data_IF_276512288798
#
_entry.id   IF_276512288798
#
_cell.length_a   1.000
_cell.length_b   1.000
_cell.length_c   1.000
_cell.angle_alpha   90.00
_cell.angle_beta   90.00
_cell.angle_gamma   90.00
#
_symmetry.space_group_name_H-M   'P 1'
#
loop_
_entity.id
_entity.type
_entity.pdbx_description
1 polymer ?
#
# COMPACT_ATOMS: atom_id res chain seq x y z
N UNK A 1 2.20 6.74 15.83
CA UNK A 1 2.62 5.65 15.00
C UNK A 1 1.17 5.22 14.18
N UNK A 2 1.39 5.71 12.88
CA UNK A 2 -0.48 5.88 12.38
C UNK A 2 -0.53 4.17 11.83
N UNK A 3 0.57 3.41 11.99
CA UNK A 3 0.44 2.23 11.68
C UNK A 3 -0.72 1.57 12.78
N UNK A 4 -0.46 1.81 14.39
CA UNK A 4 -1.13 1.94 15.50
C UNK A 4 -2.27 2.03 15.27
N UNK A 5 -2.76 3.21 14.75
CA UNK A 5 -3.85 3.75 14.30
C UNK A 5 -4.84 3.23 13.37
N UNK A 6 -3.99 2.55 12.45
CA UNK A 6 -4.87 1.25 11.48
C UNK A 6 -5.59 0.52 12.13
N UNK A 7 -4.79 0.06 13.43
CA UNK A 7 -4.78 -1.40 13.86
C UNK A 7 -5.85 -1.62 14.99
N UNK A 8 -6.10 -0.14 15.14
CA UNK A 8 -7.39 -0.15 16.14
C UNK A 8 -8.94 0.55 15.50
N UNK A 9 -9.08 0.94 14.28
CA UNK A 9 -10.34 0.91 13.74
C UNK A 9 -11.42 -0.50 13.69
N UNK A 10 -12.66 -0.38 13.36
CA UNK A 10 -13.49 -1.84 12.91
C UNK A 10 -13.10 -2.26 11.53
N UNK A 11 -12.33 -3.68 11.44
CA UNK A 11 -11.35 -3.79 10.64
C UNK A 11 -12.14 -4.40 9.70
N UNK A 12 -13.23 -5.02 9.76
CA UNK A 12 -14.10 -5.09 8.77
C UNK A 12 -14.82 -4.28 7.57
N UNK A 13 -15.33 -3.15 7.66
CA UNK A 13 -15.87 -2.50 6.38
C UNK A 13 -15.12 -2.17 5.63
N UNK A 14 -13.76 -1.55 6.59
CA UNK A 14 -12.45 -0.57 5.43
C UNK A 14 -12.03 -1.26 4.44
N UNK A 15 -11.51 -2.75 4.92
CA UNK A 15 -10.67 -3.43 4.12
C UNK A 15 -11.50 -3.53 2.41
N UNK A 16 -12.77 -3.77 2.91
CA UNK A 16 -13.60 -4.11 1.48
C UNK A 16 -13.70 -2.78 0.35
N UNK A 17 -14.15 -1.75 1.45
CA UNK A 17 -13.29 -0.40 1.01
C UNK A 17 -12.51 0.01 0.31
N UNK A 18 -11.00 -0.50 0.42
CA UNK A 18 -10.07 -0.43 0.05
C UNK A 18 -9.35 -1.52 -1.07
N UNK A 19 -10.60 -2.56 -0.90
CA UNK A 19 -10.82 -2.99 -2.61
C UNK A 19 -11.19 -2.43 -3.61
N UNK A 20 -12.27 -1.82 -3.15
CA UNK A 20 -13.55 -0.97 -4.08
C UNK A 20 -12.40 0.24 -5.05
N UNK A 21 -11.47 0.67 -3.69
CA UNK A 21 -10.01 1.76 -3.85
C UNK A 21 -9.35 1.23 -5.19
N UNK A 22 -8.60 -0.08 -4.83
CA UNK A 22 -8.00 -0.97 -5.84
C UNK A 22 -8.56 -1.29 -7.21
N UNK A 23 -9.36 -1.73 -6.93
CA UNK A 23 -10.67 -1.76 -8.31
C UNK A 23 -10.31 -0.43 -9.25
N UNK A 24 -11.06 0.75 -8.60
CA UNK A 24 -10.99 2.12 -9.46
C UNK A 24 -9.68 2.57 -9.89
N UNK A 25 -8.58 2.35 -9.28
CA UNK A 25 -7.11 2.61 -10.11
C UNK A 25 -6.86 1.79 -11.28
N UNK A 26 -7.10 0.47 -11.06
CA UNK A 26 -6.93 -0.34 -12.04
C UNK A 26 -8.03 -0.65 -13.46
N UNK A 27 -9.23 -0.70 -12.65
CA UNK A 27 -10.23 -0.81 -13.56
C UNK A 27 -11.22 0.42 -14.12
N UNK A 28 -10.84 1.69 -13.41
CA UNK A 28 -12.17 2.51 -13.25
C UNK A 28 -13.38 2.51 -12.60
N UNK A 29 -14.27 3.65 -12.43
CA UNK A 29 -15.17 3.97 -11.58
C UNK A 29 -16.10 2.64 -11.97
N UNK A 30 -16.53 2.63 -10.35
CA UNK A 30 -17.66 1.42 -9.60
C UNK A 30 -19.02 2.18 -10.03
N UNK A 31 -20.03 1.45 -11.14
CA UNK A 31 -21.43 1.92 -11.06
C UNK A 31 -22.41 0.42 -10.46
N UNK A 32 -21.45 -0.20 -10.14
CA UNK A 32 -22.57 -1.60 -9.58
C UNK A 32 -21.54 -2.89 -9.27
N UNK A 33 -22.22 -3.46 -8.01
CA UNK A 33 -21.54 -4.11 -7.46
C UNK A 33 -21.10 -5.55 -8.55
N UNK A 34 -21.18 -5.91 -9.71
CA UNK A 34 -21.04 -6.48 -10.44
C UNK A 34 -20.08 -6.34 -10.90
N UNK A 35 -19.58 -4.94 -11.18
CA UNK A 35 -18.23 -4.16 -11.83
C UNK A 35 -17.01 -4.90 -11.31
N UNK A 36 -17.23 -5.07 -9.81
CA UNK A 36 -15.96 -5.88 -9.28
C UNK A 36 -15.09 -7.37 -9.91
N UNK A 37 -16.03 -7.85 -10.16
CA UNK A 37 -15.63 -8.95 -10.99
C UNK A 37 -15.20 -9.07 -12.34
N UNK A 38 -14.80 -8.02 -12.73
CA UNK A 38 -14.01 -7.20 -14.10
C UNK A 38 -13.42 -6.91 -13.87
N UNK A 39 -12.26 -7.97 -13.70
CA UNK A 39 -10.68 -7.69 -12.98
C UNK A 39 -10.07 -7.50 -14.71
N UNK A 40 -9.63 -7.07 -15.82
CA UNK A 40 -8.93 -7.83 -17.04
C UNK A 40 -7.75 -6.67 -16.99
N UNK A 41 -8.45 -5.72 -16.77
CA UNK A 41 -7.55 -4.39 -16.58
C UNK A 41 -6.31 -4.31 -15.24
N UNK A 42 -6.50 -5.61 -14.59
CA UNK A 42 -5.68 -5.22 -12.76
C UNK A 42 -4.69 -6.21 -13.65
N UNK A 43 -3.13 -5.64 -12.64
CA UNK A 43 -1.91 -6.69 -12.82
C UNK A 43 -2.26 -8.15 -12.19
N UNK A 44 -1.78 -8.96 -13.17
CA UNK A 44 -2.06 -10.46 -12.47
C UNK A 44 -2.13 -10.61 -11.09
N UNK A 45 -0.74 -10.43 -10.96
CA UNK A 45 0.05 -10.65 -9.54
C UNK A 45 -0.91 -9.97 -8.58
N UNK A 46 -2.19 -8.87 -8.65
CA UNK A 46 -2.75 -8.55 -7.61
C UNK A 46 -4.21 -8.86 -7.10
N UNK A 47 -4.65 -9.57 -8.32
CA UNK A 47 -5.75 -10.48 -8.55
C UNK A 47 -6.22 -11.11 -7.21
N UNK A 48 -5.22 -11.87 -6.85
CA UNK A 48 -5.68 -13.25 -5.68
C UNK A 48 -6.10 -12.30 -4.26
N UNK A 49 -4.68 -11.23 -3.99
CA UNK A 49 -5.29 -10.54 -2.84
C UNK A 49 -6.21 -9.15 -3.22
N UNK A 50 -6.50 -8.78 -4.34
CA UNK A 50 -7.76 -8.25 -4.35
C UNK A 50 -9.12 -9.19 -4.06
N UNK A 51 -9.43 -9.68 -4.94
CA UNK A 51 -10.21 -11.26 -3.93
C UNK A 51 -10.36 -11.07 -2.53
N UNK A 52 -9.19 -11.53 -1.77
CA UNK A 52 -9.48 -11.60 -0.76
C UNK A 52 -10.23 -10.22 0.35
N UNK A 53 -9.76 -9.15 -0.53
CA UNK A 53 -10.24 -7.31 -0.01
C UNK A 53 -11.81 -7.57 0.02
N UNK A 54 -12.44 -8.33 -1.12
CA UNK A 54 -13.35 -8.68 -1.03
C UNK A 54 -14.54 -9.67 -0.21
N UNK A 55 -13.89 -10.49 0.44
CA UNK A 55 -13.95 -11.63 1.01
C UNK A 55 -15.86 -11.34 1.50
N UNK A 56 -16.62 -11.88 1.60
CA UNK A 56 -17.70 -11.63 1.77
C UNK A 56 -17.53 -12.19 3.75
N UNK A 57 -17.05 -12.96 3.83
CA UNK A 57 -16.43 -13.31 5.19
C UNK A 57 -15.49 -11.86 5.84
N UNK A 58 -15.71 -10.64 6.78
CA UNK A 58 -14.92 -10.53 7.22
C UNK A 58 -13.58 -10.45 7.80
N UNK A 59 -13.70 -11.91 8.37
CA UNK A 59 -12.85 -12.13 9.43
C UNK A 59 -11.31 -12.70 8.14
N UNK A 60 -11.66 -13.41 7.12
CA UNK A 60 -11.21 -13.97 6.33
C UNK A 60 -10.37 -12.62 5.58
N UNK A 61 -10.94 -11.38 5.57
CA UNK A 61 -10.44 -10.21 4.51
C UNK A 61 -8.49 -9.98 4.82
N UNK A 62 -8.24 -10.04 3.55
CA UNK A 62 -6.91 -9.47 3.73
C UNK A 62 -6.68 -8.34 4.01
N UNK A 63 -5.47 -8.23 5.27
CA UNK A 63 -5.40 -7.50 5.79
C UNK A 63 -4.15 -6.00 5.34
N UNK A 64 -4.47 -4.60 5.38
CA UNK A 64 -3.75 -3.84 4.79
C UNK A 64 -1.80 -4.00 4.57
N UNK A 65 -1.55 -4.49 5.93
CA UNK A 65 -0.26 -4.53 6.13
C UNK A 65 0.12 -6.20 4.85
N UNK A 66 -0.55 -7.04 4.74
CA UNK A 66 -0.79 -7.80 3.87
C UNK A 66 -0.14 -7.73 2.88
N UNK A 67 -1.79 -7.12 2.34
CA UNK A 67 -1.58 -6.41 0.90
C UNK A 67 0.03 -5.67 0.61
N UNK A 68 0.33 -4.85 0.86
CA UNK A 68 1.98 -4.34 0.96
C UNK A 68 3.04 -5.16 1.04
N UNK A 69 2.93 -6.21 1.12
CA UNK A 69 3.72 -7.78 0.67
C UNK A 69 3.81 -8.02 -0.80
N UNK A 70 2.42 -7.31 -1.16
CA UNK A 70 2.81 -8.01 -2.60
C UNK A 70 3.68 -7.22 -3.76
N UNK A 71 4.11 -7.73 -4.42
CA UNK A 71 5.57 -7.44 -5.43
C UNK A 71 4.94 -6.19 -6.20
N UNK A 72 3.64 -6.23 -6.38
CA UNK A 72 3.59 -4.63 -6.85
C UNK A 72 3.72 -3.79 -6.14
N UNK A 73 4.33 -3.75 -4.93
CA UNK A 73 4.51 -2.54 -4.30
C UNK A 73 5.92 -2.97 -4.23
N UNK A 74 6.66 -3.64 -4.39
CA UNK A 74 8.42 -3.48 -4.35
C UNK A 74 8.81 -2.92 -5.95
N UNK A 75 8.57 -1.50 -5.86
CA UNK A 75 9.02 -0.76 -6.82
C UNK A 75 10.55 -0.04 -5.68
N UNK A 76 11.35 0.68 -6.59
CA UNK A 76 12.93 0.88 -6.56
C UNK A 76 12.20 2.48 -6.10
N UNK A 77 11.74 3.54 -6.90
CA UNK A 77 10.94 4.58 -7.04
C UNK A 77 10.64 4.91 -5.84
N UNK A 78 8.79 3.90 -5.89
CA UNK A 78 8.37 4.16 -4.79
C UNK A 78 9.52 3.64 -2.83
N UNK A 79 9.80 2.51 -3.01
CA UNK A 79 10.93 3.26 -2.00
C UNK A 79 11.82 3.78 -1.66
N UNK A 80 12.58 4.54 -2.78
CA UNK A 80 12.81 5.92 -2.93
C UNK A 80 12.28 7.08 -2.25
N UNK A 81 10.98 6.90 -2.77
CA UNK A 81 10.15 7.70 -2.55
C UNK A 81 9.90 8.34 -1.24
N UNK A 82 9.72 7.07 -0.33
CA UNK A 82 9.72 6.39 1.38
C UNK A 82 10.79 7.12 1.90
N UNK A 83 12.11 7.06 1.30
CA UNK A 83 13.42 6.79 1.56
C UNK A 83 13.12 8.47 2.09
N UNK A 84 12.63 9.63 0.73
CA UNK A 84 13.30 10.78 0.81
C UNK A 84 12.22 11.55 1.77
N UNK A 85 10.91 11.05 1.66
CA UNK A 85 9.68 11.27 3.02
C UNK A 85 10.30 11.12 4.26
N UNK A 86 11.06 10.21 4.85
CA UNK A 86 11.80 9.55 6.15
C UNK A 86 12.89 10.68 6.45
N UNK A 87 13.80 10.84 5.29
CA UNK A 87 14.82 11.62 5.46
C UNK A 87 14.43 13.03 5.42
N UNK A 88 13.18 13.85 5.21
CA UNK A 88 12.42 14.97 5.30
C UNK A 88 12.34 15.14 6.53
N UNK A 89 11.99 14.48 7.32
CA UNK A 89 11.37 14.09 9.11
C UNK A 89 12.40 13.95 9.54
N UNK A 90 13.54 13.59 9.71
CA UNK A 90 14.48 14.03 10.34
C UNK A 90 14.90 15.14 10.46
N UNK A 91 15.49 15.17 12.02
CA UNK A 91 16.26 16.14 12.69
C UNK A 91 17.74 16.55 11.72
N UNK A 92 17.99 17.90 12.02
CA UNK A 92 19.43 18.73 11.13
C UNK A 92 20.31 17.70 12.11
N UNK A 93 20.85 17.49 12.50
CA UNK A 93 21.59 16.49 13.30
C UNK A 93 21.94 15.49 12.74
N UNK A 94 20.65 14.19 12.69
CA UNK A 94 20.48 13.18 11.41
C UNK A 94 20.58 13.43 10.39
N UNK A 95 20.58 14.24 9.71
CA UNK A 95 20.90 14.58 8.66
C UNK A 95 21.92 15.05 8.02
N UNK A 96 23.00 15.81 8.87
CA UNK A 96 24.38 16.22 9.08
C UNK A 96 24.89 14.97 9.03
N UNK A 97 24.81 13.86 9.93
CA UNK A 97 25.16 12.43 9.95
C UNK A 97 25.16 11.62 9.24
N UNK A 98 24.34 11.72 8.26
CA UNK A 98 23.60 11.54 7.08
C UNK A 98 24.46 11.58 5.99
N UNK A 99 24.31 12.73 5.55
CA UNK A 99 24.93 13.52 4.72
C UNK A 99 26.69 13.13 4.51
N UNK A 100 27.25 13.31 6.10
CA UNK A 100 28.50 12.86 6.01
C UNK A 100 29.08 11.88 5.47
N UNK A 101 27.98 10.68 5.56
CA UNK A 101 28.92 9.28 5.39
C UNK A 101 28.02 9.31 4.34
N UNK A 102 27.31 9.84 3.42
CA UNK A 102 27.32 9.40 2.08
C UNK A 102 28.24 10.29 1.16
N UNK A 103 28.89 11.75 1.67
CA UNK A 103 29.96 11.84 1.18
C UNK A 103 31.19 11.03 1.24
N UNK A 104 31.78 10.14 2.19
CA UNK A 104 32.44 9.29 2.15
C UNK A 104 32.29 8.12 1.37
N UNK A 105 30.81 7.47 0.71
CA UNK A 105 30.66 6.38 -0.47
C UNK A 105 30.53 6.92 -1.72
N UNK A 106 30.36 8.51 -2.11
CA UNK A 106 30.35 8.69 -3.19
C UNK A 106 31.36 9.10 -3.86
N UNK A 107 31.62 8.77 -5.03
CA UNK A 107 33.11 8.17 -5.96
C UNK A 107 33.41 9.47 -6.31
#
# INVERSE_FOLDING_TARGET
DNMETLSRLPVAGDWWALGCAVFEVFCGAIRSVADLKRTDDMPEMLRPDYMRLLSANAAARLRPMELLQNPLFEDDYVSLQLFLEMLNVKDAAEKDRFFNKLVERVP
#
